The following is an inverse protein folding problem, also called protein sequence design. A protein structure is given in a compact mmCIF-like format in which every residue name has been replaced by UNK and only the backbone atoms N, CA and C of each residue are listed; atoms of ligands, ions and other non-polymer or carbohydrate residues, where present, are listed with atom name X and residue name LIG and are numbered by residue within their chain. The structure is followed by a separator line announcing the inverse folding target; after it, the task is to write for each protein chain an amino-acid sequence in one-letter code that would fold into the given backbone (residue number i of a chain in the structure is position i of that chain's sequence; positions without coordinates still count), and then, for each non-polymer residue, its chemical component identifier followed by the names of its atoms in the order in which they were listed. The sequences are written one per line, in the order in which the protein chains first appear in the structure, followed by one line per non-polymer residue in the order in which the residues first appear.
data_IF_205790431465
#
_entry.id   IF_205790431465
#
_cell.length_a   1.000
_cell.length_b   1.000
_cell.length_c   1.000
_cell.angle_alpha   90.00
_cell.angle_beta   90.00
_cell.angle_gamma   90.00
#
_symmetry.space_group_name_H-M   'P 1'
#
loop_
_entity.id
_entity.type
_entity.pdbx_description
1 polymer ?
#
# COMPACT_ATOMS: atom_id res chain seq x y z
N UNK A 1 -5.96 16.18 8.54
CA UNK A 1 -4.55 16.61 8.11
C UNK A 1 -4.57 16.07 6.39
N UNK A 2 -4.03 17.10 5.76
CA UNK A 2 -3.79 17.03 4.65
C UNK A 2 -2.61 16.25 4.17
N UNK A 3 -2.47 15.35 4.09
CA UNK A 3 -0.93 14.11 3.39
C UNK A 3 -0.82 14.63 2.19
N UNK A 4 0.42 14.56 1.56
CA UNK A 4 0.59 14.93 -0.43
C UNK A 4 0.11 14.19 -0.93
N UNK A 5 -0.68 12.78 -1.02
CA UNK A 5 -1.64 12.21 -1.40
C UNK A 5 -3.02 12.09 -1.14
N UNK A 6 -3.16 12.68 -0.22
CA UNK A 6 -4.96 13.20 0.24
C UNK A 6 -5.60 12.77 -0.80
N UNK A 7 -6.47 11.97 -1.18
CA UNK A 7 -8.05 11.62 -2.00
C UNK A 7 -7.24 11.44 -3.44
N UNK A 8 -5.93 11.02 -3.57
CA UNK A 8 -5.28 9.88 -4.29
C UNK A 8 -5.89 8.78 -3.91
N UNK A 9 -5.79 7.94 -5.20
CA UNK A 9 -5.66 6.45 -5.33
C UNK A 9 -4.32 5.90 -5.51
N UNK A 10 -3.53 5.37 -5.07
CA UNK A 10 -2.10 4.41 -6.02
C UNK A 10 -1.90 3.22 -6.01
N UNK A 11 -1.80 2.65 -6.98
CA UNK A 11 -1.26 1.63 -7.35
C UNK A 11 0.17 0.88 -7.24
N UNK A 12 0.30 0.09 -6.50
CA UNK A 12 2.01 -0.66 -6.19
C UNK A 12 1.88 -1.87 -6.54
N UNK A 13 2.47 -2.39 -7.31
CA UNK A 13 3.06 -3.49 -7.87
C UNK A 13 4.12 -4.01 -7.05
N UNK A 14 4.06 -5.07 -6.68
CA UNK A 14 5.38 -5.71 -6.06
C UNK A 14 5.32 -4.90 -4.30
N UNK A 15 4.15 -4.59 -4.25
CA UNK A 15 3.73 -4.26 -2.83
C UNK A 15 3.64 -4.97 -1.91
N UNK A 16 3.77 -6.12 -1.75
CA UNK A 16 3.65 -7.44 -0.63
C UNK A 16 4.75 -7.20 -0.12
N UNK A 17 6.21 -6.91 -0.01
CA UNK A 17 7.13 -7.31 0.80
C UNK A 17 7.84 -5.76 0.94
N UNK A 18 9.50 -6.26 1.19
CA UNK A 18 10.24 -5.49 0.95
C UNK A 18 9.90 -3.96 0.90
N UNK A 19 10.79 -3.30 -0.04
CA UNK A 19 10.68 -1.97 -0.14
C UNK A 19 9.25 -1.49 -0.95
N UNK A 20 8.07 -2.22 -0.96
CA UNK A 20 7.02 -2.26 -1.83
C UNK A 20 5.63 -2.06 -0.65
N UNK A 21 6.50 -3.14 0.56
CA UNK A 21 5.34 -2.74 1.88
C UNK A 21 5.80 -1.69 2.51
N UNK A 22 6.89 -1.21 2.31
CA UNK A 22 7.19 0.31 2.87
C UNK A 22 6.61 1.44 2.11
N UNK A 23 6.15 1.36 0.83
CA UNK A 23 5.77 2.72 -0.17
C UNK A 23 4.15 2.48 0.07
N UNK A 24 3.53 1.11 0.59
CA UNK A 24 2.24 1.31 0.72
C UNK A 24 1.91 2.07 1.91
N UNK A 25 2.41 1.55 3.04
CA UNK A 25 2.69 1.95 4.76
C UNK A 25 2.81 3.99 4.06
N UNK A 26 3.86 4.12 3.52
CA UNK A 26 4.28 5.84 3.67
C UNK A 26 3.09 6.23 2.39
N UNK A 27 2.27 5.33 1.80
CA UNK A 27 1.21 6.20 0.78
C UNK A 27 0.45 6.31 1.52
N UNK A 28 -0.03 5.28 1.86
CA UNK A 28 -1.38 5.50 3.27
C UNK A 28 -1.38 6.67 4.47
N UNK A 29 -0.15 6.56 4.74
CA UNK A 29 -0.31 7.79 5.89
C UNK A 29 0.17 9.05 5.16
N UNK A 30 0.73 9.20 3.97
CA UNK A 30 0.35 10.56 3.01
C UNK A 30 -1.01 10.57 2.85
N UNK A 31 -2.17 9.75 3.05
CA UNK A 31 -3.40 10.01 2.52
C UNK A 31 -4.10 9.12 1.30
N UNK A 32 -3.10 8.61 0.78
CA UNK A 32 -3.99 7.85 -0.44
C UNK A 32 -4.58 6.51 0.22
N UNK A 33 -5.86 6.21 -0.74
CA UNK A 33 -6.30 4.89 -0.97
C UNK A 33 -5.63 4.07 -1.44
N UNK A 34 -4.89 3.07 -1.16
CA UNK A 34 -3.64 2.34 -2.06
C UNK A 34 -4.29 0.74 -2.23
N UNK A 35 -4.10 0.41 -3.40
CA UNK A 35 -4.38 -0.73 -3.98
C UNK A 35 -2.87 -1.54 -4.29
N UNK A 36 -2.65 -2.30 -3.34
CA UNK A 36 -1.61 -3.08 -3.37
C UNK A 36 -1.84 -4.69 -4.68
N UNK A 37 -0.83 -4.48 -5.30
CA UNK A 37 -1.01 -5.65 -5.96
C UNK A 37 0.63 -6.64 -6.44
N UNK A 38 0.30 -7.86 -5.99
CA UNK A 38 1.74 -8.87 -6.54
C UNK A 38 1.04 -10.16 -6.79
N UNK A 39 2.37 -10.88 -7.32
CA UNK A 39 2.05 -11.87 -7.74
C UNK A 39 1.79 -13.01 -6.38
N UNK A 40 2.14 -13.19 -5.65
CA UNK A 40 1.71 -14.46 -4.85
C UNK A 40 0.63 -13.33 -3.62
N UNK A 41 -0.59 -14.16 -3.87
CA UNK A 41 -2.16 -13.88 -3.55
C UNK A 41 -1.76 -13.43 -2.06
N UNK A 42 -1.58 -15.03 -1.32
CA UNK A 42 -1.59 -14.97 0.17
C UNK A 42 -0.38 -13.58 0.88
N UNK A 43 0.48 -13.80 0.23
CA UNK A 43 1.46 -12.68 0.79
C UNK A 43 0.42 -11.10 0.74
N UNK A 44 -0.38 -11.13 -0.58
CA UNK A 44 -0.64 -9.86 -0.89
C UNK A 44 -2.12 -9.67 0.27
N UNK A 45 -2.67 -10.60 0.32
CA UNK A 45 -3.81 -10.95 1.99
C UNK A 45 -3.24 -10.13 2.62
N UNK A 46 -2.34 -11.11 3.22
CA UNK A 46 -1.45 -11.07 4.35
C UNK A 46 -0.86 -9.45 5.05
N UNK A 47 -0.36 -9.09 3.77
CA UNK A 47 0.40 -7.28 3.44
C UNK A 47 -1.32 -6.62 3.92
N UNK A 48 -2.17 -6.86 3.19
CA UNK A 48 -3.32 -6.21 3.17
C UNK A 48 -3.98 -6.18 4.56
N UNK A 49 -4.23 -7.17 5.37
CA UNK A 49 -4.25 -7.06 6.71
C UNK A 49 -3.48 -6.46 7.58
N UNK A 50 -2.06 -7.05 7.65
CA UNK A 50 -1.67 -6.18 8.88
C UNK A 50 -1.56 -4.68 8.44
N UNK A 51 -1.65 -3.92 7.07
CA UNK A 51 -1.96 -2.44 6.56
C UNK A 51 -2.88 -1.81 7.12
N UNK A 52 -4.21 -2.31 7.16
CA UNK A 52 -5.52 -2.17 7.36
C UNK A 52 -5.94 -1.07 8.11
#
# INVERSE_FOLDING_TARGET
MSGKLSGKVAIITGGAGGLGKGIVERFKNDGADVILADFVEEVGKKTAEELK
#
